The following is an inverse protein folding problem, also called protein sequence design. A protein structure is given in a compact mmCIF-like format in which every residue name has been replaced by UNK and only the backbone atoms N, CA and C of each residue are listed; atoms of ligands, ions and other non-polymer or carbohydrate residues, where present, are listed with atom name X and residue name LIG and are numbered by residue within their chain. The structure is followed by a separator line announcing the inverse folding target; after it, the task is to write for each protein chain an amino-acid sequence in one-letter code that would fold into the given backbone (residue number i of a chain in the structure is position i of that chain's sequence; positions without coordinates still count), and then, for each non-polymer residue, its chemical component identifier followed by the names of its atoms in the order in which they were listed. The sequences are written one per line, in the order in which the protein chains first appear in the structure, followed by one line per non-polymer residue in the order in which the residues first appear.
data_IF_286463496390
#
_entry.id   IF_286463496390
#
_cell.length_a   1.000
_cell.length_b   1.000
_cell.length_c   1.000
_cell.angle_alpha   90.00
_cell.angle_beta   90.00
_cell.angle_gamma   90.00
#
_symmetry.space_group_name_H-M   'P 1'
#
loop_
_entity.id
_entity.type
_entity.pdbx_description
1 polymer ?
#
# COMPACT_ATOMS: atom_id res chain seq x y z
N UNK A 1 9.73 -25.74 14.40
CA UNK A 1 8.88 -25.82 13.40
C UNK A 1 8.33 -26.81 13.24
N UNK A 2 6.50 -27.13 13.15
CA UNK A 2 5.88 -28.25 12.79
C UNK A 2 6.21 -28.86 11.52
N UNK A 3 7.03 -30.46 12.39
CA UNK A 3 7.07 -31.23 11.13
C UNK A 3 6.12 -31.38 10.12
N UNK A 4 4.62 -31.62 10.86
CA UNK A 4 3.53 -31.65 9.79
C UNK A 4 3.69 -30.48 8.89
N UNK A 5 4.33 -28.99 8.78
CA UNK A 5 4.24 -27.82 7.76
C UNK A 5 4.89 -28.65 6.20
N UNK A 6 6.09 -28.79 6.58
CA UNK A 6 6.48 -29.54 6.11
C UNK A 6 6.46 -30.62 4.67
N UNK A 7 5.69 -31.52 5.51
CA UNK A 7 5.11 -32.84 4.68
C UNK A 7 3.57 -31.80 3.85
N UNK A 8 3.31 -31.07 4.54
CA UNK A 8 2.20 -30.14 3.94
C UNK A 8 2.51 -29.67 2.34
N UNK A 9 3.52 -28.51 2.92
CA UNK A 9 4.59 -27.91 1.59
C UNK A 9 4.97 -28.65 0.60
N UNK A 10 5.33 -30.23 1.13
CA UNK A 10 6.18 -30.80 -0.23
C UNK A 10 4.87 -31.51 -0.98
N UNK A 11 3.43 -32.33 -0.19
CA UNK A 11 1.99 -32.76 -0.70
C UNK A 11 1.74 -31.80 -1.69
N UNK A 12 1.64 -30.40 -1.19
CA UNK A 12 1.35 -29.33 -2.20
C UNK A 12 1.93 -29.18 -3.41
N UNK A 13 3.49 -28.96 -3.39
CA UNK A 13 4.12 -28.53 -3.91
C UNK A 13 4.25 -29.74 -5.42
N UNK A 14 3.83 -31.49 -5.05
CA UNK A 14 4.10 -32.19 -5.65
C UNK A 14 2.77 -32.09 -6.15
N UNK A 15 1.35 -32.18 -5.93
CA UNK A 15 0.29 -32.16 -6.13
C UNK A 15 0.18 -30.62 -7.45
N UNK A 16 0.80 -29.47 -7.44
CA UNK A 16 0.55 -28.06 -8.11
C UNK A 16 1.72 -28.51 -9.35
N UNK A 17 3.04 -29.94 -9.16
CA UNK A 17 3.91 -30.10 -10.05
C UNK A 17 2.80 -31.02 -11.63
N UNK A 18 2.15 -31.88 -10.57
CA UNK A 18 1.39 -32.81 -11.17
C UNK A 18 0.20 -32.52 -12.23
N UNK A 19 -0.43 -31.35 -11.57
CA UNK A 19 -1.90 -30.58 -12.64
C UNK A 19 -0.98 -29.23 -13.12
N UNK A 20 0.21 -28.81 -13.00
CA UNK A 20 -0.11 -27.45 -14.08
C UNK A 20 1.16 -27.59 -15.14
N UNK A 21 0.66 -26.80 -16.47
CA UNK A 21 1.40 -27.02 -17.69
C UNK A 21 2.73 -27.02 -17.35
N UNK A 22 3.80 -27.79 -18.11
CA UNK A 22 5.00 -27.07 -18.32
C UNK A 22 6.10 -26.18 -18.08
N UNK A 23 4.80 -25.07 -19.06
CA UNK A 23 5.06 -23.59 -18.46
C UNK A 23 5.32 -22.76 -17.07
N UNK A 24 4.73 -23.39 -16.59
CA UNK A 24 4.54 -23.48 -15.23
C UNK A 24 5.33 -23.68 -14.04
N UNK A 25 6.08 -24.79 -14.08
CA UNK A 25 6.92 -25.52 -13.36
C UNK A 25 7.87 -24.63 -12.70
N UNK A 26 8.53 -23.60 -13.13
CA UNK A 26 9.58 -22.71 -12.65
C UNK A 26 9.14 -21.63 -11.93
N UNK A 27 7.75 -21.45 -11.40
CA UNK A 27 7.22 -19.84 -10.95
C UNK A 27 8.30 -19.61 -10.07
N UNK A 28 8.47 -18.27 -10.20
CA UNK A 28 8.97 -17.85 -8.62
C UNK A 28 8.08 -17.41 -7.66
N UNK A 29 8.29 -18.07 -6.25
CA UNK A 29 7.48 -17.40 -5.59
C UNK A 29 8.28 -16.82 -4.65
N UNK A 30 7.29 -15.47 -4.42
CA UNK A 30 8.30 -14.26 -3.62
C UNK A 30 7.23 -14.44 -1.92
N UNK A 31 8.22 -14.51 -0.80
CA UNK A 31 7.54 -14.34 0.42
C UNK A 31 8.16 -12.46 1.03
N UNK A 32 7.42 -12.05 1.75
CA UNK A 32 7.72 -10.26 2.21
C UNK A 32 7.31 -10.12 3.49
N UNK A 33 8.21 -9.31 4.30
CA UNK A 33 7.80 -8.64 5.38
C UNK A 33 8.05 -6.85 5.19
N UNK A 34 7.44 -6.60 5.38
CA UNK A 34 7.85 -4.73 5.49
C UNK A 34 7.25 -4.48 6.70
N UNK A 35 7.57 -3.30 7.38
CA UNK A 35 7.35 -2.30 8.30
C UNK A 35 8.07 -0.81 7.79
N UNK A 36 6.35 0.10 7.84
CA UNK A 36 6.90 1.24 7.31
C UNK A 36 5.96 2.28 8.87
N UNK A 37 6.26 3.61 8.59
CA UNK A 37 5.61 4.67 9.28
C UNK A 37 5.06 6.04 8.56
N UNK A 38 4.45 6.53 8.69
CA UNK A 38 3.61 7.00 8.05
C UNK A 38 3.26 8.85 8.92
N UNK A 39 3.47 10.18 8.58
CA UNK A 39 2.82 11.08 9.08
C UNK A 39 2.70 11.82 7.81
N UNK A 40 1.05 12.56 8.58
CA UNK A 40 0.02 13.26 7.71
C UNK A 40 -0.09 14.28 8.54
N UNK A 41 0.19 15.41 8.22
CA UNK A 41 -0.21 17.11 8.73
C UNK A 41 -1.58 17.76 7.93
N UNK A 42 -2.42 17.35 8.73
CA UNK A 42 -3.75 18.69 7.99
C UNK A 42 -3.95 19.74 8.56
N UNK A 43 -4.51 20.86 7.58
CA UNK A 43 -4.24 21.89 7.73
C UNK A 43 -5.38 22.43 7.15
N UNK A 44 -6.87 22.45 7.56
CA UNK A 44 -8.14 22.68 6.82
C UNK A 44 -8.51 24.30 7.23
N UNK A 45 -8.99 25.19 6.58
CA UNK A 45 -9.14 26.70 7.05
C UNK A 45 -10.33 26.54 8.35
N UNK A 46 -11.23 25.02 8.12
CA UNK A 46 -12.47 25.19 9.59
C UNK A 46 -11.90 24.11 10.68
N UNK A 47 -10.90 23.68 10.67
CA UNK A 47 -10.52 23.08 11.32
C UNK A 47 -8.85 23.17 11.74
N UNK A 48 -8.47 23.27 13.60
CA UNK A 48 -7.41 23.31 14.23
C UNK A 48 -6.32 22.39 13.15
N UNK A 49 -5.12 22.76 13.11
CA UNK A 49 -4.04 21.70 12.69
C UNK A 49 -4.18 20.39 13.41
N UNK A 50 -4.01 19.15 12.76
CA UNK A 50 -3.47 18.11 13.76
C UNK A 50 -2.68 17.15 12.77
N UNK A 51 -2.18 16.36 13.38
CA UNK A 51 -1.16 15.33 13.18
C UNK A 51 -1.87 14.03 13.02
N UNK A 52 -1.81 13.09 12.00
CA UNK A 52 -1.89 11.68 12.30
C UNK A 52 -0.97 11.00 11.85
N UNK A 53 -0.10 9.59 12.94
CA UNK A 53 0.95 8.78 13.22
C UNK A 53 0.15 7.90 12.45
N UNK A 54 1.18 6.93 11.59
CA UNK A 54 0.63 5.23 11.36
C UNK A 54 2.09 4.73 10.84
N UNK A 55 1.95 3.35 11.99
CA UNK A 55 2.93 2.66 12.21
C UNK A 55 1.84 1.01 11.30
N UNK A 56 2.88 0.69 10.65
CA UNK A 56 2.59 -0.66 9.88
C UNK A 56 3.22 -1.54 9.33
N UNK A 57 2.97 -2.96 9.71
CA UNK A 57 3.45 -4.04 9.25
C UNK A 57 2.91 -4.97 8.33
N UNK A 58 3.56 -5.59 7.52
CA UNK A 58 2.86 -6.03 6.67
C UNK A 58 3.72 -7.93 6.30
N UNK A 59 2.92 -8.78 5.92
CA UNK A 59 3.39 -9.84 5.59
C UNK A 59 2.68 -9.75 4.29
N UNK A 60 3.35 -10.41 3.24
CA UNK A 60 3.04 -10.41 1.53
C UNK A 60 3.99 -11.85 0.89
N UNK A 61 2.72 -12.49 0.27
CA UNK A 61 3.25 -13.31 -0.76
C UNK A 61 2.87 -12.99 -2.54
N UNK A 62 3.73 -13.04 -3.21
CA UNK A 62 3.58 -12.76 -4.46
C UNK A 62 4.20 -14.26 -5.38
N UNK A 63 2.86 -14.60 -6.41
CA UNK A 63 3.62 -15.56 -7.68
C UNK A 63 3.37 -14.51 -8.59
N UNK A 64 4.31 -14.70 -9.46
CA UNK A 64 4.74 -14.04 -10.83
C UNK A 64 5.53 -14.76 -11.82
N UNK A 65 4.27 -14.99 -12.66
CA UNK A 65 5.17 -16.02 -13.97
C UNK A 65 4.58 -14.96 -14.98
N UNK A 66 5.56 -15.68 -16.28
CA UNK A 66 4.51 -14.63 -17.56
C UNK A 66 6.47 -15.24 -18.61
N UNK A 67 6.39 -13.98 -19.87
CA UNK A 67 7.73 -14.58 -20.91
C UNK A 67 8.05 -12.49 -20.28
N UNK A 68 9.36 -12.42 -21.76
CA UNK A 68 9.54 -11.55 -21.37
C UNK A 68 8.95 -10.09 -22.35
N UNK A 69 7.76 -10.41 -22.40
CA UNK A 69 6.14 -9.82 -23.24
C UNK A 69 5.05 -9.41 -22.67
N UNK A 70 4.60 -10.17 -21.71
CA UNK A 70 4.02 -10.55 -20.81
C UNK A 70 4.56 -11.05 -19.29
N UNK A 71 3.15 -10.65 -18.63
CA UNK A 71 3.57 -11.06 -16.59
C UNK A 71 2.04 -10.89 -16.37
N UNK A 72 1.97 -12.17 -15.33
CA UNK A 72 1.03 -12.25 -14.84
C UNK A 72 0.97 -12.75 -13.46
N UNK A 73 0.46 -11.69 -12.54
CA UNK A 73 0.95 -12.10 -10.69
C UNK A 73 -0.28 -11.86 -10.17
N UNK A 74 -0.21 -13.05 -9.23
CA UNK A 74 -1.48 -13.01 -7.74
C UNK A 74 -0.47 -12.62 -6.93
N UNK A 75 -0.82 -11.75 -5.99
CA UNK A 75 -0.42 -10.98 -4.60
C UNK A 75 -1.56 -11.45 -3.51
N UNK A 76 -1.01 -11.79 -2.41
CA UNK A 76 -1.52 -12.00 -0.86
C UNK A 76 -0.66 -10.77 0.12
N UNK A 77 -1.15 -10.01 0.94
CA UNK A 77 -0.91 -9.47 1.96
C UNK A 77 -1.88 -10.14 3.53
N UNK A 78 -1.22 -9.55 4.32
CA UNK A 78 -1.68 -9.31 5.92
C UNK A 78 -0.66 -7.96 6.15
N UNK A 79 -1.65 -7.17 6.07
CA UNK A 79 -1.28 -6.17 7.02
C UNK A 79 -1.83 -5.56 8.56
N UNK A 80 -0.95 -5.44 9.54
CA UNK A 80 -1.36 -4.32 10.99
C UNK A 80 -1.15 -3.23 11.05
N UNK A 81 -1.80 -2.31 11.19
CA UNK A 81 -1.81 -1.21 11.14
C UNK A 81 -2.08 -0.02 12.15
N UNK A 82 -1.27 0.84 12.81
CA UNK A 82 -1.98 1.24 14.35
C UNK A 82 -1.82 2.87 13.78
N UNK A 83 -2.82 3.83 14.10
CA UNK A 83 -2.45 5.27 13.51
C UNK A 83 -3.46 5.82 15.38
N UNK A 84 -2.42 7.11 15.35
CA UNK A 84 -2.53 7.99 16.14
C UNK A 84 -2.97 9.54 15.43
N UNK A 85 -3.87 9.75 16.05
CA UNK A 85 -4.22 11.07 15.21
C UNK A 85 -4.53 12.28 16.69
N UNK A 86 -3.35 13.22 16.55
CA UNK A 86 -3.38 14.06 17.92
C UNK A 86 -3.98 15.23 16.99
N UNK A 87 -5.48 15.53 17.84
CA UNK A 87 -6.21 17.32 17.73
C UNK A 87 -5.95 17.91 19.20
N UNK A 88 -5.22 19.08 18.81
CA UNK A 88 -4.56 19.84 19.70
C UNK A 88 -5.99 21.11 20.01
N UNK A 89 -6.81 20.67 20.95
CA UNK A 89 -8.00 21.42 21.09
C UNK A 89 -7.46 23.04 22.55
N UNK A 90 -6.66 23.89 22.25
CA UNK A 90 -6.53 24.93 23.24
C UNK A 90 -5.57 24.08 24.04
N UNK A 91 -5.04 24.85 25.09
CA UNK A 91 -4.42 24.56 26.30
C UNK A 91 -4.83 23.40 27.35
N UNK A 92 -5.92 22.74 27.21
CA UNK A 92 -6.80 21.90 28.09
C UNK A 92 -7.29 20.45 28.09
N UNK A 93 -7.73 20.13 26.70
CA UNK A 93 -8.09 18.79 26.27
C UNK A 93 -6.88 18.23 24.65
N UNK A 94 -6.01 17.12 25.11
CA UNK A 94 -5.97 16.78 23.65
C UNK A 94 -6.89 15.87 23.51
N UNK A 95 -7.40 15.88 22.57
CA UNK A 95 -8.77 14.91 21.97
C UNK A 95 -7.52 14.06 21.01
N UNK A 96 -7.30 12.64 21.23
CA UNK A 96 -6.91 11.48 20.92
C UNK A 96 -7.94 10.92 19.63
N UNK A 97 -7.67 10.20 18.54
CA UNK A 97 -8.19 9.06 17.57
C UNK A 97 -7.15 8.33 17.45
N UNK A 98 -7.46 7.17 17.95
CA UNK A 98 -6.65 6.30 17.88
C UNK A 98 -7.13 5.02 17.04
N UNK A 99 -6.70 4.50 16.09
CA UNK A 99 -6.88 2.78 15.28
C UNK A 99 -6.19 2.28 15.08
N UNK A 100 -6.51 0.98 15.48
CA UNK A 100 -5.98 -0.18 14.80
C UNK A 100 -6.68 -0.88 13.51
N UNK A 101 -5.79 -1.53 12.84
CA UNK A 101 -6.47 -2.19 11.05
C UNK A 101 -5.48 -3.44 11.53
N UNK A 102 -6.71 -4.21 11.06
CA UNK A 102 -6.32 -5.57 10.54
C UNK A 102 -6.89 -5.64 9.28
N UNK A 103 -5.84 -6.04 7.74
CA UNK A 103 -5.91 -5.72 6.80
C UNK A 103 -5.41 -7.19 5.84
N UNK A 104 -6.46 -7.72 5.42
CA UNK A 104 -5.97 -8.62 4.24
C UNK A 104 -6.64 -8.29 2.85
N UNK A 105 -5.40 -8.20 2.29
CA UNK A 105 -5.36 -8.31 0.75
C UNK A 105 -4.68 -9.36 -0.54
N UNK A 106 -5.99 -9.17 -1.59
CA UNK A 106 -5.69 -10.37 -2.48
C UNK A 106 -5.42 -9.17 -4.22
N UNK A 107 -4.26 -9.30 -4.90
CA UNK A 107 -4.16 -8.47 -6.38
C UNK A 107 -4.12 -9.60 -6.88
N UNK A 108 -4.87 -8.76 -8.45
CA UNK A 108 -4.30 -9.87 -9.62
C UNK A 108 -4.04 -8.40 -10.67
N UNK A 109 -2.64 -9.16 -11.40
CA UNK A 109 -1.98 -7.82 -12.45
C UNK A 109 -1.67 -8.85 -13.55
N UNK A 110 -2.13 -8.13 -14.64
CA UNK A 110 -1.75 -8.30 -16.10
C UNK A 110 -0.26 -7.75 -16.89
N UNK A 111 0.50 -7.57 -16.70
CA UNK A 111 1.29 -6.41 -17.58
C UNK A 111 2.38 -6.90 -19.02
N UNK A 112 1.62 -6.81 -20.10
CA UNK A 112 2.20 -6.63 -21.41
C UNK A 112 2.53 -5.82 -21.90
N UNK A 113 3.51 -5.83 -22.53
CA UNK A 113 4.41 -5.35 -24.01
C UNK A 113 2.91 -4.19 -24.38
N UNK A 114 3.06 -3.28 -25.25
CA UNK A 114 2.58 -2.45 -25.80
C UNK A 114 3.22 -1.18 -26.61
N UNK A 115 3.46 -1.64 -27.95
CA UNK A 115 4.90 -1.32 -28.29
C UNK A 115 6.32 -1.20 -27.57
N UNK A 116 6.66 -0.03 -27.64
CA UNK A 116 8.11 0.25 -26.98
C UNK A 116 7.88 0.64 -25.13
N UNK A 117 6.92 0.55 -24.66
CA UNK A 117 6.20 0.49 -23.54
C UNK A 117 5.93 -0.66 -23.21
N UNK A 118 4.95 -0.52 -21.74
CA UNK A 118 4.22 -1.91 -20.68
C UNK A 118 3.28 -1.16 -20.41
N UNK A 119 1.42 -1.79 -20.52
CA UNK A 119 0.30 -1.70 -20.39
C UNK A 119 0.47 -3.01 -19.13
N UNK A 120 -0.29 -2.09 -17.82
CA UNK A 120 -0.35 -2.83 -16.84
C UNK A 120 -2.13 -2.52 -16.45
N UNK A 121 -2.76 -3.71 -16.32
CA UNK A 121 -3.85 -3.87 -15.65
C UNK A 121 -3.68 -4.54 -14.09
N UNK A 122 -4.19 -4.02 -12.95
CA UNK A 122 -4.66 -4.75 -11.70
C UNK A 122 -5.83 -4.91 -11.46
N UNK A 123 -6.51 -5.76 -10.10
CA UNK A 123 -7.41 -5.77 -9.73
C UNK A 123 -7.29 -5.86 -8.36
N UNK A 124 -7.51 -5.26 -7.32
CA UNK A 124 -7.40 -5.59 -5.57
C UNK A 124 -8.56 -5.48 -5.02
N UNK A 125 -8.81 -6.29 -4.01
CA UNK A 125 -9.59 -6.54 -3.05
C UNK A 125 -8.95 -6.57 -1.58
N UNK A 126 -9.36 -5.56 -0.55
CA UNK A 126 -8.67 -5.68 0.45
C UNK A 126 -10.11 -5.48 1.78
N UNK A 127 -10.13 -6.50 2.45
CA UNK A 127 -10.99 -6.40 3.58
C UNK A 127 -10.32 -5.98 4.75
N UNK A 128 -10.48 -5.38 5.56
CA UNK A 128 -10.20 -4.55 6.86
C UNK A 128 -10.82 -4.61 8.04
N UNK A 129 -10.45 -5.03 9.44
CA UNK A 129 -11.02 -4.89 10.48
C UNK A 129 -10.42 -3.87 11.60
N UNK A 130 -11.32 -3.06 11.11
CA UNK A 130 -11.00 -1.53 11.85
C UNK A 130 -11.42 -1.48 13.52
N UNK A 131 -10.46 -0.97 14.38
CA UNK A 131 -11.13 -0.54 15.80
C UNK A 131 -10.28 1.25 15.76
N UNK A 132 -11.39 1.76 16.69
CA UNK A 132 -11.29 3.22 16.63
C UNK A 132 -11.30 3.89 18.36
N UNK A 133 -10.80 4.54 18.90
CA UNK A 133 -11.04 4.98 19.90
C UNK A 133 -10.48 6.83 19.76
N UNK A 134 -11.69 7.37 20.71
CA UNK A 134 -12.13 8.56 20.07
C UNK A 134 -12.19 9.58 21.49
N UNK A 135 -11.35 10.04 22.32
CA UNK A 135 -11.43 10.98 23.18
C UNK A 135 -10.43 10.86 24.40
N UNK A 136 -10.58 11.49 25.40
CA UNK A 136 -9.82 11.58 26.40
C UNK A 136 -9.53 10.32 27.12
N UNK A 137 -8.44 10.58 28.16
CA UNK A 137 -8.26 9.27 28.97
C UNK A 137 -9.30 8.71 29.73
N UNK A 138 -10.38 9.41 30.38
CA UNK A 138 -11.61 9.11 31.36
C UNK A 138 -12.94 9.18 30.18
N UNK A 139 -12.93 9.77 29.12
CA UNK A 139 -14.24 9.72 28.52
C UNK A 139 -13.57 9.82 26.92
N UNK A 140 -14.05 8.43 26.45
CA UNK A 140 -13.71 8.28 25.35
C UNK A 140 -15.00 7.20 24.58
N UNK A 141 -15.15 6.98 23.24
CA UNK A 141 -16.08 6.73 22.53
C UNK A 141 -15.34 5.83 22.35
N UNK A 142 -15.65 4.13 22.00
CA UNK A 142 -14.91 3.07 21.60
C UNK A 142 -15.84 2.65 20.36
N UNK A 143 -15.13 1.87 19.36
CA UNK A 143 -15.90 1.20 18.15
C UNK A 143 -14.97 -0.05 18.09
N UNK A 144 -15.38 -1.44 18.39
CA UNK A 144 -14.91 -2.32 18.37
C UNK A 144 -14.70 -3.44 17.47
N UNK A 145 -15.42 -3.06 16.51
CA UNK A 145 -15.21 -3.62 15.10
C UNK A 145 -15.34 -2.94 14.31
N UNK A 146 -15.05 -2.15 13.20
CA UNK A 146 -15.68 -1.90 11.88
C UNK A 146 -15.34 -2.69 10.53
N UNK A 147 -16.11 -2.93 9.80
CA UNK A 147 -15.56 -3.84 8.50
C UNK A 147 -15.68 -3.04 7.62
N UNK A 148 -14.40 -3.03 6.60
CA UNK A 148 -14.30 -2.22 5.54
C UNK A 148 -14.01 -3.00 4.30
N UNK A 149 -14.26 -2.68 3.10
CA UNK A 149 -13.59 -3.89 1.95
C UNK A 149 -13.61 -2.60 1.23
N UNK A 150 -12.55 -2.70 0.36
CA UNK A 150 -11.78 -1.76 -0.66
C UNK A 150 -11.69 -2.65 -2.07
N UNK A 151 -12.07 -1.93 -3.13
CA UNK A 151 -11.93 -2.78 -4.33
C UNK A 151 -10.97 -1.72 -5.28
N UNK A 152 -10.23 -1.97 -5.97
CA UNK A 152 -9.41 -1.17 -6.54
C UNK A 152 -9.32 -2.09 -8.38
N UNK A 153 -9.43 -1.35 -9.00
CA UNK A 153 -8.76 -1.54 -10.42
C UNK A 153 -7.95 -0.48 -10.83
N UNK A 154 -7.20 -0.97 -11.84
CA UNK A 154 -6.27 -0.10 -12.32
C UNK A 154 -6.01 -0.39 -13.72
N UNK A 155 -5.22 0.68 -14.67
CA UNK A 155 -4.78 0.72 -15.69
C UNK A 155 -3.25 1.51 -15.89
N UNK A 156 -2.00 1.05 -15.62
CA UNK A 156 -1.11 1.63 -16.08
C UNK A 156 0.04 1.63 -17.20
N UNK A 157 -0.18 2.83 -18.14
CA UNK A 157 0.77 2.75 -19.37
C UNK A 157 1.59 3.25 -19.02
N UNK A 158 2.71 2.89 -18.92
CA UNK A 158 4.90 2.87 -18.54
C UNK A 158 5.52 2.93 -20.22
N UNK A 159 6.22 4.33 -20.59
CA UNK A 159 7.31 4.31 -21.39
C UNK A 159 8.52 4.57 -21.60
N UNK A 160 9.34 3.60 -21.36
CA UNK A 160 10.62 3.95 -21.67
C UNK A 160 11.27 5.30 -22.57
N UNK A 161 11.63 6.16 -21.86
CA UNK A 161 11.89 7.26 -22.86
C UNK A 161 13.69 7.53 -23.17
N UNK A 162 14.24 6.77 -22.01
CA UNK A 162 15.80 7.35 -22.34
C UNK A 162 16.35 6.07 -21.53
N UNK A 163 17.50 5.37 -22.06
CA UNK A 163 18.01 4.44 -21.12
C UNK A 163 19.57 3.88 -21.60
N UNK A 164 20.17 4.01 -20.57
CA UNK A 164 21.92 4.11 -21.21
C UNK A 164 22.58 2.99 -20.31
N UNK A 165 23.77 2.45 -20.89
CA UNK A 165 24.29 1.18 -19.67
C UNK A 165 25.83 1.94 -20.21
N UNK A 166 26.60 1.60 -19.42
CA UNK A 166 28.11 1.61 -19.16
C UNK A 166 28.65 0.13 -18.40
N UNK A 167 29.10 -0.23 -19.54
CA UNK A 167 29.95 -1.37 -18.97
C UNK A 167 31.14 -1.29 -18.18
N UNK A 168 31.59 -1.68 -17.11
CA UNK A 168 32.82 -1.29 -16.34
C UNK A 168 33.77 -2.81 -16.60
N UNK A 169 34.86 -2.62 -17.33
CA UNK A 169 36.25 -3.40 -16.95
C UNK A 169 36.52 -4.05 -15.97
N UNK A 170 36.57 -3.32 -14.66
CA UNK A 170 37.08 -3.94 -13.23
C UNK A 170 36.11 -3.69 -12.51
N UNK A 171 34.48 -3.03 -12.39
CA UNK A 171 34.24 -2.65 -11.40
C UNK A 171 32.29 -3.03 -11.96
N UNK A 172 31.07 -2.53 -11.52
CA UNK A 172 30.07 -2.96 -11.73
C UNK A 172 29.45 -2.45 -12.77
N UNK A 173 29.02 -2.99 -13.63
CA UNK A 173 28.14 -2.88 -14.95
C UNK A 173 27.41 -1.84 -14.37
N UNK A 174 26.64 -0.33 -14.84
CA UNK A 174 25.67 0.53 -14.71
C UNK A 174 24.50 0.46 -15.50
N UNK A 175 23.70 0.71 -15.65
CA UNK A 175 22.34 0.91 -16.26
C UNK A 175 21.04 1.97 -15.48
N UNK A 176 20.71 2.63 -16.65
CA UNK A 176 19.36 3.71 -16.05
C UNK A 176 18.58 3.68 -16.73
N UNK A 177 16.87 4.13 -16.62
CA UNK A 177 16.16 4.49 -17.52
C UNK A 177 15.45 5.21 -16.64
N UNK A 178 14.90 6.59 -17.81
CA UNK A 178 14.22 7.34 -17.58
C UNK A 178 12.84 7.18 -18.12
N UNK A 179 11.45 6.91 -17.47
CA UNK A 179 10.03 6.61 -18.19
C UNK A 179 9.29 7.22 -17.68
N UNK A 180 8.18 7.67 -18.44
CA UNK A 180 7.33 8.47 -17.83
C UNK A 180 6.19 7.74 -18.30
N UNK A 181 4.98 7.53 -17.57
CA UNK A 181 3.65 7.02 -17.33
C UNK A 181 2.36 7.60 -16.94
N UNK A 182 1.32 7.38 -17.62
CA UNK A 182 0.08 7.25 -17.09
C UNK A 182 -0.99 6.43 -17.29
N UNK A 183 -2.12 6.74 -16.36
CA UNK A 183 -3.06 5.60 -15.73
C UNK A 183 -4.05 6.16 -15.19
N UNK A 184 -5.29 4.97 -15.03
CA UNK A 184 -6.36 5.42 -13.93
C UNK A 184 -6.75 4.37 -13.58
N UNK A 185 -7.28 4.51 -12.08
CA UNK A 185 -7.70 3.87 -11.27
C UNK A 185 -8.64 4.01 -10.53
N UNK A 186 -9.84 3.06 -10.71
CA UNK A 186 -11.44 2.92 -9.93
C UNK A 186 -10.49 2.28 -8.55
N UNK A 187 -11.51 3.56 -7.51
CA UNK A 187 -11.58 2.49 -6.01
C UNK A 187 -12.71 2.77 -5.57
N UNK A 188 -13.73 1.40 -5.07
CA UNK A 188 -14.71 1.78 -4.24
C UNK A 188 -14.21 0.93 -2.59
N UNK A 189 -15.09 1.75 -1.94
CA UNK A 189 -14.88 1.32 -0.37
C UNK A 189 -16.08 1.08 0.07
N UNK A 190 -16.53 -0.07 0.75
CA UNK A 190 -17.83 -0.06 1.13
C UNK A 190 -17.38 -0.26 3.02
N UNK A 191 -18.31 0.68 3.65
CA UNK A 191 -17.89 0.50 5.62
C UNK A 191 -19.34 -0.33 5.93
N UNK A 192 -19.22 -1.09 6.55
CA UNK A 192 -20.35 -1.82 7.23
C UNK A 192 -21.00 -0.61 8.28
N UNK A 193 -21.94 -0.83 8.89
CA UNK A 193 -22.72 -0.27 10.06
C UNK A 193 -21.68 -0.70 11.44
N UNK A 194 -21.12 0.60 12.09
CA UNK A 194 -20.57 0.28 13.28
C UNK A 194 -20.81 1.13 14.50
N UNK A 195 -20.74 1.25 15.42
CA UNK A 195 -21.14 1.85 16.49
C UNK A 195 -20.34 1.91 17.44
N UNK A 196 -20.47 3.04 17.91
CA UNK A 196 -19.52 3.84 19.37
C UNK A 196 -20.47 3.91 20.34
N UNK A 197 -19.79 3.03 21.29
CA UNK A 197 -19.44 3.36 22.53
C UNK A 197 -19.16 4.12 23.85
N UNK A 198 -19.40 4.75 24.75
CA UNK A 198 -19.24 5.46 25.70
C UNK A 198 -19.18 4.51 26.91
N UNK A 199 -18.56 5.00 28.21
CA UNK A 199 -18.31 4.29 29.47
C UNK A 199 -19.40 4.62 30.24
N UNK A 200 -20.37 5.82 29.81
CA UNK A 200 -21.08 6.23 30.06
C UNK A 200 -22.51 5.90 29.51
N UNK A 201 -22.48 4.96 28.73
CA UNK A 201 -23.83 4.26 27.93
C UNK A 201 -24.05 5.26 26.72
N UNK A 202 -23.27 6.28 26.56
CA UNK A 202 -23.58 7.16 25.14
C UNK A 202 -23.55 6.03 23.69
N UNK A 203 -24.48 5.91 22.97
CA UNK A 203 -24.42 5.37 21.79
C UNK A 203 -24.38 5.99 20.72
N UNK A 204 -23.31 6.26 19.49
CA UNK A 204 -23.65 6.90 18.54
C UNK A 204 -23.52 5.44 17.16
N UNK A 205 -24.24 5.61 16.61
CA UNK A 205 -24.23 4.45 15.18
C UNK A 205 -23.57 5.13 13.62
N UNK A 206 -23.12 4.49 13.21
CA UNK A 206 -22.24 4.69 12.08
C UNK A 206 -23.52 3.63 10.59
N UNK A 207 -23.98 4.38 9.70
CA UNK A 207 -24.56 3.15 9.22
C UNK A 207 -23.94 2.77 8.03
N UNK A 208 -24.28 1.98 7.41
CA UNK A 208 -23.66 1.58 6.21
C UNK A 208 -23.11 2.31 5.06
N UNK A 209 -22.22 2.46 4.67
CA UNK A 209 -21.91 3.16 3.75
C UNK A 209 -20.56 2.58 2.54
N UNK A 210 -21.17 3.95 1.17
CA UNK A 210 -20.39 2.77 0.12
C UNK A 210 -19.34 4.47 -0.29
N UNK A 211 -18.50 4.25 -1.13
CA UNK A 211 -17.83 5.78 -1.41
C UNK A 211 -16.98 5.19 -2.85
N UNK A 212 -16.73 5.93 -3.35
CA UNK A 212 -16.36 5.41 -4.68
C UNK A 212 -15.55 6.78 -5.59
N UNK A 213 -14.58 6.70 -6.03
CA UNK A 213 -13.65 7.37 -6.47
C UNK A 213 -12.70 7.15 -8.25
N UNK A 214 -12.74 7.78 -8.81
CA UNK A 214 -11.64 7.48 -9.97
C UNK A 214 -10.94 8.66 -9.96
N UNK A 215 -9.36 8.05 -10.01
CA UNK A 215 -8.32 9.10 -10.25
C UNK A 215 -7.32 8.70 -11.20
N UNK A 216 -7.23 9.88 -12.11
CA UNK A 216 -6.19 9.59 -12.80
C UNK A 216 -4.66 10.26 -12.49
N UNK A 217 -3.54 9.57 -13.27
CA UNK A 217 -2.49 9.53 -12.70
C UNK A 217 -1.51 9.76 -13.79
N UNK A 218 -0.31 10.67 -13.78
CA UNK A 218 0.85 10.54 -14.94
C UNK A 218 1.72 11.08 -13.62
N UNK A 219 3.13 10.78 -14.73
CA UNK A 219 4.67 11.08 -13.74
C UNK A 219 5.91 10.77 -14.82
N UNK A 220 6.51 10.15 -14.03
CA UNK A 220 7.85 10.54 -14.19
C UNK A 220 8.96 9.33 -13.20
N UNK A 221 9.15 8.14 -13.60
CA UNK A 221 11.01 7.23 -12.49
C UNK A 221 11.84 7.43 -13.49
N UNK A 222 12.68 7.54 -12.52
CA UNK A 222 14.65 7.80 -13.00
C UNK A 222 14.75 6.26 -12.12
N UNK A 223 15.18 5.32 -12.71
CA UNK A 223 15.69 3.52 -12.03
C UNK A 223 17.10 3.98 -12.74
N UNK A 224 18.11 3.63 -11.56
CA UNK A 224 19.82 3.47 -11.77
C UNK A 224 19.79 2.37 -10.58
N UNK A 225 20.95 1.30 -11.90
CA UNK A 225 21.42 0.02 -11.37
C UNK A 225 22.47 -0.22 -11.10
N UNK A 226 23.20 -0.54 -10.50
CA UNK A 226 24.76 -1.24 -10.35
C UNK A 226 24.35 -2.52 -10.10
N UNK A 227 25.33 -3.39 -11.31
CA UNK A 227 25.22 -4.68 -11.43
C UNK A 227 26.70 -5.24 -10.83
N UNK A 228 26.35 -6.43 -10.40
CA UNK A 228 27.80 -6.87 -10.00
C UNK A 228 28.35 -8.03 -10.32
N UNK A 229 29.24 -8.09 -10.91
CA UNK A 229 29.63 -9.62 -11.09
C UNK A 229 29.65 -10.68 -9.79
N UNK A 230 29.20 -12.24 -9.95
CA UNK A 230 29.37 -12.96 -9.49
C UNK A 230 30.43 -13.36 -8.54
N UNK A 231 30.14 -13.49 -7.29
CA UNK A 231 31.68 -13.85 -6.84
C UNK A 231 31.70 -13.99 -5.45
N UNK A 232 32.52 -14.99 -4.70
CA UNK A 232 32.73 -14.42 -3.28
C UNK A 232 33.63 -13.59 -2.65
N UNK A 233 32.27 -12.86 -1.83
CA UNK A 233 33.01 -11.41 -0.53
C UNK A 233 34.63 -12.13 0.33
N UNK A 234 35.36 -11.03 -0.16
CA UNK A 234 36.07 -11.27 1.43
C UNK A 234 35.47 -11.88 2.57
N UNK A 235 35.46 -12.84 3.38
CA UNK A 235 35.75 -13.74 3.87
C UNK A 235 34.41 -14.64 4.12
N UNK A 236 33.73 -15.23 2.89
CA UNK A 236 32.81 -15.85 2.72
C UNK A 236 31.30 -14.67 2.53
N UNK A 237 31.25 -13.77 2.73
CA UNK A 237 30.47 -12.63 2.11
C UNK A 237 29.90 -13.28 0.76
N UNK A 238 28.56 -13.08 1.22
CA UNK A 238 27.75 -13.22 -0.61
C UNK A 238 27.74 -11.94 -0.77
N UNK A 239 28.24 -11.12 -1.96
CA UNK A 239 28.46 -10.12 -2.67
C UNK A 239 26.82 -9.86 -2.80
N UNK A 240 26.38 -8.45 -2.76
CA UNK A 240 25.12 -8.47 -3.85
C UNK A 240 25.22 -8.24 -5.13
N UNK A 241 24.22 -8.90 -5.78
CA UNK A 241 24.30 -8.95 -7.04
C UNK A 241 24.02 -7.58 -7.75
N UNK A 242 22.76 -7.11 -7.10
CA UNK A 242 22.02 -5.95 -7.86
C UNK A 242 22.15 -4.20 -6.64
N UNK A 243 22.06 -3.38 -6.86
CA UNK A 243 21.93 -2.41 -5.77
C UNK A 243 21.05 -1.64 -7.11
N UNK A 244 20.11 -1.11 -6.81
CA UNK A 244 19.10 0.06 -7.39
C UNK A 244 18.81 0.79 -6.86
N UNK A 245 18.87 2.21 -7.27
CA UNK A 245 17.91 3.35 -6.46
C UNK A 245 16.95 4.08 -7.98
N UNK A 246 15.82 4.44 -7.20
CA UNK A 246 14.53 4.82 -7.95
C UNK A 246 14.15 6.21 -7.31
N UNK A 247 13.85 7.01 -8.07
CA UNK A 247 13.09 8.37 -8.05
C UNK A 247 11.95 8.38 -8.59
N UNK A 248 10.69 8.33 -8.02
CA UNK A 248 9.37 8.53 -9.09
C UNK A 248 8.77 9.88 -8.20
N UNK A 249 8.35 10.73 -9.08
CA UNK A 249 7.54 11.81 -9.28
C UNK A 249 5.91 11.32 -9.63
N UNK A 250 5.28 11.57 -9.47
CA UNK A 250 3.55 11.79 -9.99
C UNK A 250 2.63 12.44 -9.32
N UNK A 251 1.28 13.15 -10.44
CA UNK A 251 0.71 13.85 -9.90
C UNK A 251 -0.54 13.61 -9.84
N UNK A 252 -1.37 13.29 -8.75
CA UNK A 252 -2.80 12.14 -9.16
C UNK A 252 -3.70 13.36 -8.96
N UNK A 253 -4.99 13.18 -9.39
CA UNK A 253 -6.20 14.29 -9.98
C UNK A 253 -7.64 13.01 -9.58
N UNK A 254 -8.21 13.50 -8.73
CA UNK A 254 -9.61 12.70 -8.59
C UNK A 254 -10.61 13.33 -9.82
N UNK A 255 -11.03 12.47 -10.12
CA UNK A 255 -12.08 12.36 -11.52
C UNK A 255 -13.16 12.84 -10.90
N UNK A 256 -13.51 12.03 -10.09
CA UNK A 256 -14.97 11.59 -9.87
C UNK A 256 -15.27 11.04 -8.34
N UNK A 257 -16.55 11.00 -7.89
CA UNK A 257 -16.69 10.05 -6.56
C UNK A 257 -17.93 10.39 -6.09
N UNK A 258 -18.43 9.94 -5.49
CA UNK A 258 -19.89 9.67 -3.90
C UNK A 258 -19.38 9.84 -2.77
N UNK A 259 -19.36 10.75 -2.02
CA UNK A 259 -19.13 10.85 -0.48
C UNK A 259 -20.25 10.89 0.46
N UNK A 260 -20.94 10.51 0.47
CA UNK A 260 -22.00 11.29 1.29
C UNK A 260 -21.72 9.71 2.99
N UNK A 261 -21.27 10.21 3.78
CA UNK A 261 -21.59 9.46 5.19
C UNK A 261 -22.51 9.56 6.09
N UNK A 262 -23.49 8.83 6.20
CA UNK A 262 -24.55 8.90 7.08
C UNK A 262 -24.14 8.79 8.29
N UNK A 263 -24.02 9.85 9.61
CA UNK A 263 -24.37 9.18 10.83
C UNK A 263 -25.58 9.64 11.61
N UNK A 264 -25.68 8.51 12.25
CA UNK A 264 -26.78 8.93 12.90
C UNK A 264 -26.52 8.51 14.54
N UNK A 265 -27.03 9.78 15.42
CA UNK A 265 -26.86 9.82 16.66
C UNK A 265 -27.70 9.84 17.39
N UNK A 266 -28.30 9.60 18.57
CA UNK A 266 -29.38 10.29 19.66
C UNK A 266 -29.00 12.11 19.92
N UNK A 267 -29.90 12.76 19.30
CA UNK A 267 -29.72 14.05 19.63
C UNK A 267 -31.09 14.15 20.76
N UNK A 268 -30.49 14.56 21.62
CA UNK A 268 -31.22 15.19 23.03
C UNK A 268 -32.28 14.66 23.21
N UNK A 269 -32.59 13.38 23.49
CA UNK A 269 -34.19 12.98 23.76
C UNK A 269 -35.16 12.44 22.51
N UNK A 270 -34.70 12.32 21.64
CA UNK A 270 -35.81 12.31 20.41
C UNK A 270 -34.62 11.08 19.52
N UNK A 271 -35.32 9.93 19.19
CA UNK A 271 -34.51 8.99 18.64
C UNK A 271 -34.19 8.97 17.16
N UNK A 272 -34.50 10.16 16.51
CA UNK A 272 -34.33 9.95 15.13
C UNK A 272 -33.85 11.46 14.60
N UNK A 273 -32.44 11.43 14.66
CA UNK A 273 -31.87 12.25 14.17
C UNK A 273 -30.81 11.95 13.11
N UNK A 274 -30.92 12.21 11.72
CA UNK A 274 -29.80 11.16 11.03
C UNK A 274 -29.17 13.21 10.65
N UNK A 275 -28.06 12.66 10.89
CA UNK A 275 -27.05 13.96 10.42
C UNK A 275 -26.02 13.77 9.10
N UNK A 276 -26.07 14.01 8.39
CA UNK A 276 -25.47 13.80 7.04
C UNK A 276 -23.75 14.77 6.90
N UNK A 277 -23.11 13.76 7.28
CA UNK A 277 -22.05 14.10 7.07
C UNK A 277 -21.29 14.53 5.61
N UNK A 278 -21.08 15.12 4.96
CA UNK A 278 -20.59 15.26 3.92
C UNK A 278 -19.29 15.42 3.67
N UNK A 279 -18.30 14.43 3.52
CA UNK A 279 -16.67 14.32 3.77
C UNK A 279 -16.12 15.48 2.65
N UNK A 280 -15.55 16.25 3.65
CA UNK A 280 -14.58 17.67 2.51
C UNK A 280 -14.49 17.61 1.23
N UNK A 281 -14.29 18.12 -0.06
CA UNK A 281 -13.95 17.83 -1.45
C UNK A 281 -12.28 17.79 -0.98
N UNK A 282 -12.21 16.33 -1.61
CA UNK A 282 -10.80 16.38 -1.77
C UNK A 282 -9.88 17.18 -2.32
N UNK A 283 -9.14 17.45 -2.23
CA UNK A 283 -8.24 18.62 -3.61
C UNK A 283 -8.21 17.65 -4.40
N UNK A 284 -8.33 18.11 -5.71
CA UNK A 284 -8.53 18.03 -6.61
C UNK A 284 -7.26 16.96 -7.17
N UNK A 285 -6.32 18.23 -7.17
CA UNK A 285 -5.01 17.40 -7.24
C UNK A 285 -3.75 16.94 -6.22
N UNK A 286 -3.18 16.01 -6.19
CA UNK A 286 -2.20 15.68 -5.14
C UNK A 286 -0.95 15.25 -6.13
N UNK A 287 0.27 15.85 -5.61
CA UNK A 287 1.72 15.80 -6.11
C UNK A 287 1.93 14.48 -5.01
N UNK A 288 3.40 13.76 -5.06
CA UNK A 288 3.51 12.89 -4.87
C UNK A 288 5.31 12.75 -5.49
N UNK A 289 6.28 11.96 -4.68
CA UNK A 289 7.56 11.93 -4.51
C UNK A 289 8.24 10.69 -3.62
N UNK A 290 8.75 9.38 -4.26
CA UNK A 290 9.22 8.69 -3.83
C UNK A 290 10.36 7.93 -4.03
N UNK A 291 11.27 8.09 -2.97
CA UNK A 291 12.84 7.49 -3.31
C UNK A 291 12.55 6.21 -2.98
N UNK A 292 13.28 5.29 -3.96
CA UNK A 292 13.70 3.82 -3.24
C UNK A 292 15.03 3.34 -3.65
N UNK A 293 15.38 1.93 -2.37
CA UNK A 293 17.00 1.44 -2.79
C UNK A 293 16.42 0.23 -2.46
N UNK A 294 16.81 -0.62 -3.12
CA UNK A 294 17.27 -2.08 -3.23
C UNK A 294 18.38 -2.77 -3.09
N UNK A 295 18.51 -3.45 -2.49
CA UNK A 295 19.82 -4.27 -2.57
C UNK A 295 19.64 -5.63 -2.53
N UNK A 296 19.88 -6.40 -3.30
CA UNK A 296 19.61 -7.48 -3.77
C UNK A 296 20.86 -8.65 -4.26
N UNK A 297 20.51 -9.58 -3.38
CA UNK A 297 21.28 -10.94 -2.94
C UNK A 297 20.80 -12.16 -4.13
N UNK A 298 21.29 -13.26 -4.17
CA UNK A 298 20.97 -14.26 -4.66
C UNK A 298 19.17 -14.54 -4.88
N UNK A 299 18.53 -14.87 -3.68
CA UNK A 299 17.64 -15.27 -3.35
C UNK A 299 16.59 -14.72 -1.90
N UNK A 300 17.52 -13.39 -1.89
CA UNK A 300 16.46 -12.44 -1.15
C UNK A 300 17.08 -10.69 -1.85
N UNK A 301 16.27 -9.94 -1.27
CA UNK A 301 16.34 -8.20 -1.55
C UNK A 301 16.01 -7.30 0.02
N UNK A 302 16.49 -6.26 0.47
CA UNK A 302 15.94 -5.42 0.84
C UNK A 302 16.02 -3.84 -0.03
N UNK A 303 14.83 -3.74 0.32
CA UNK A 303 14.22 -2.66 -0.62
C UNK A 303 14.02 -1.47 1.17
N UNK A 304 14.05 -0.64 1.01
CA UNK A 304 13.83 1.23 1.75
C UNK A 304 13.48 2.00 0.73
N UNK A 305 12.49 2.30 1.31
CA UNK A 305 11.41 4.02 0.53
C UNK A 305 11.35 4.57 1.88
N UNK A 306 11.14 6.10 0.92
CA UNK A 306 10.42 7.15 1.57
C UNK A 306 9.68 8.32 0.65
N UNK A 307 8.75 8.75 0.90
CA UNK A 307 8.15 9.62 -0.05
C UNK A 307 7.50 10.56 1.17
N UNK A 308 7.03 11.49 -0.34
CA UNK A 308 7.01 12.78 0.44
C UNK A 308 5.39 12.87 -0.19
N UNK A 309 4.04 13.65 -0.09
CA UNK A 309 2.94 14.09 -0.79
C UNK A 309 2.13 15.46 -0.29
N UNK A 310 1.56 15.83 -1.22
CA UNK A 310 0.62 17.13 -0.46
C UNK A 310 -0.19 16.83 -1.42
N UNK A 311 -1.53 17.45 -1.09
CA UNK A 311 -2.76 17.61 -1.46
C UNK A 311 -3.16 19.12 -1.18
N UNK A 312 -3.32 19.77 -2.34
CA UNK A 312 -3.33 21.04 -1.93
C UNK A 312 -2.41 22.16 -0.92
N UNK A 313 -3.06 23.03 -0.42
CA UNK A 313 -2.52 23.19 0.75
C UNK A 313 -1.99 22.66 1.94
N UNK A 314 -3.58 21.83 2.09
CA UNK A 314 -4.05 21.47 3.12
C UNK A 314 -3.94 20.43 4.05
N UNK A 315 -2.70 19.45 3.12
CA UNK A 315 -3.07 17.65 3.71
C UNK A 315 -0.99 17.73 2.64
N UNK A 316 0.14 17.12 4.04
CA UNK A 316 0.89 17.04 3.81
C UNK A 316 1.24 15.52 4.40
N UNK A 317 1.69 14.59 3.05
CA UNK A 317 2.58 13.41 4.63
C UNK A 317 3.55 12.74 4.08
N UNK A 318 4.15 12.15 5.03
CA UNK A 318 5.96 12.05 4.35
C UNK A 318 6.22 10.81 5.51
N UNK A 319 6.56 9.80 4.71
CA UNK A 319 7.36 8.28 5.60
C UNK A 319 7.85 7.77 4.34
N UNK A 320 7.90 5.95 5.20
CA UNK A 320 9.39 5.38 4.70
C UNK A 320 8.75 4.08 5.01
N UNK A 321 9.19 3.15 4.31
CA UNK A 321 9.11 1.61 4.89
C UNK A 321 10.34 1.36 4.24
N UNK A 322 10.27 -0.36 5.19
CA UNK A 322 11.91 -1.17 4.91
C UNK A 322 11.17 -2.73 4.71
N UNK A 323 11.43 -3.03 3.75
CA UNK A 323 11.14 -4.18 3.07
C UNK A 323 12.09 -5.73 2.96
N UNK A 324 12.11 -6.31 3.41
CA UNK A 324 12.54 -7.55 2.31
C UNK A 324 11.82 -8.76 2.50
N UNK A 325 11.97 -9.24 0.96
CA UNK A 325 11.64 -10.51 0.17
C UNK A 325 12.66 -11.46 0.03
N UNK A 326 12.23 -12.53 0.11
CA UNK A 326 12.93 -14.08 -0.38
C UNK A 326 12.07 -14.48 -1.77
N UNK A 327 13.09 -14.69 -2.37
CA UNK A 327 12.43 -15.96 -3.62
C UNK A 327 12.67 -17.01 -3.19
N UNK A 328 11.84 -17.85 -3.20
CA UNK A 328 11.20 -19.22 -2.82
C UNK A 328 11.32 -19.35 -4.51
N UNK A 329 12.65 -20.79 -4.55
CA UNK A 329 12.69 -21.65 -6.04
C UNK A 329 11.53 -22.80 -5.48
N UNK A 330 10.66 -22.72 -6.48
CA UNK A 330 9.60 -23.53 -5.96
C UNK A 330 9.73 -25.39 -6.44
N UNK A 331 10.94 -25.29 -6.87
CA UNK A 331 11.48 -26.93 -8.00
C UNK A 331 13.28 -26.93 -7.50
#
# INVERSE_FOLDING_TARGET
ADPDWTERLKAWRTNLQEHLPAVVQDVPVFIGASAGSTKVDVSTPVSKPFTVKSEDTTFDAAVIFGREDWRVGLMGSFTTRSLDTLYKQGAAAELGVDSESDEASASFFVRRRLGSGWGTVDLTWLEADDRYRMGAAREYLEMEKLKRRIYSSGFLYEQPLFAGSALSGSGPDRSWVISGFAGLRYLRVDTAEGTWRSPAGAVLTIREASAQAVAATAGGVITGALHFAPGAGYWGQVKPRRLDVSLTAALNSTVGGDRDVMVQGPAGGSTSSATVMTAAEPERFQWNAELAAGIEWRDSRLDFSGFASRAGSSVRSAGGSVKMSWRLNLL
#
